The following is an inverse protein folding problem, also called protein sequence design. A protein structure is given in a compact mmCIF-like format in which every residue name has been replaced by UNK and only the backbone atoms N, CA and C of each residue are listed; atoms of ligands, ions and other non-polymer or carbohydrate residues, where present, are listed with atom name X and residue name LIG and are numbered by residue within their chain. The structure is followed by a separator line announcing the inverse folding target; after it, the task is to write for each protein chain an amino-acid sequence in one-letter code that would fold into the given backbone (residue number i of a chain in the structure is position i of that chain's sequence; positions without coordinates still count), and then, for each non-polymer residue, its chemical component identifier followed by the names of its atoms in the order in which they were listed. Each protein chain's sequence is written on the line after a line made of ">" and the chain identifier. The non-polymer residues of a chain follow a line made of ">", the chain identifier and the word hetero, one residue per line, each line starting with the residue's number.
data_IF_738332518804
#
_entry.id   IF_738332518804
#
_cell.length_a   1.000
_cell.length_b   1.000
_cell.length_c   1.000
_cell.angle_alpha   90.00
_cell.angle_beta   90.00
_cell.angle_gamma   90.00
#
_symmetry.space_group_name_H-M   'P 1'
#
loop_
_entity.id
_entity.type
_entity.pdbx_description
1 polymer ?
#
# COMPACT_ATOMS: atom_id res chain seq x y z
N UNK A 1 7.74 16.91 -6.72
CA UNK A 1 8.09 15.77 -7.37
C UNK A 1 8.81 14.69 -6.37
N UNK A 2 8.07 13.32 -7.11
CA UNK A 2 8.39 12.32 -6.31
C UNK A 2 9.30 11.42 -7.50
N UNK A 3 10.63 11.15 -6.66
CA UNK A 3 11.91 10.77 -7.71
C UNK A 3 12.02 9.14 -7.15
N UNK A 4 12.10 8.61 -8.23
CA UNK A 4 12.24 6.98 -8.32
C UNK A 4 13.50 6.56 -9.35
N UNK A 5 13.93 4.78 -9.03
CA UNK A 5 14.59 4.71 -10.12
C UNK A 5 14.00 4.29 -11.49
N UNK A 6 14.77 4.80 -12.78
CA UNK A 6 13.97 4.35 -14.09
C UNK A 6 13.12 3.00 -14.07
N UNK A 7 13.86 1.79 -13.44
CA UNK A 7 13.20 0.37 -13.60
C UNK A 7 12.21 0.03 -12.71
N UNK A 8 11.98 1.13 -11.18
CA UNK A 8 10.77 0.93 -10.66
C UNK A 8 9.10 1.41 -11.10
N UNK A 9 8.69 1.54 -12.85
CA UNK A 9 7.89 2.43 -13.11
C UNK A 9 6.21 1.35 -12.50
N UNK A 10 6.47 0.32 -12.73
CA UNK A 10 5.35 -0.50 -11.87
C UNK A 10 4.89 -0.19 -10.44
N UNK A 11 5.49 -0.13 -9.77
CA UNK A 11 5.29 0.37 -8.20
C UNK A 11 4.60 1.75 -8.41
N UNK A 12 5.37 3.16 -9.42
CA UNK A 12 5.23 4.42 -9.32
C UNK A 12 3.36 3.78 -9.79
N UNK A 13 3.16 3.59 -11.26
CA UNK A 13 2.09 3.33 -11.14
C UNK A 13 0.81 2.63 -10.43
N UNK A 14 1.22 1.66 -9.77
CA UNK A 14 0.45 0.86 -8.80
C UNK A 14 -0.08 2.32 -7.59
N UNK A 15 0.66 3.25 -6.94
CA UNK A 15 0.25 3.80 -5.98
C UNK A 15 0.08 5.04 -7.06
N UNK A 16 -0.07 5.30 -8.14
CA UNK A 16 -1.00 6.41 -8.62
C UNK A 16 -2.08 6.31 -8.80
N UNK A 17 -2.35 4.52 -8.38
CA UNK A 17 -3.89 4.33 -8.76
C UNK A 17 -4.47 4.07 -7.55
N UNK A 18 -4.30 4.17 -6.38
CA UNK A 18 -4.77 4.38 -4.90
C UNK A 18 -5.05 5.83 -5.15
N UNK A 19 -6.46 5.77 -4.83
CA UNK A 19 -7.45 7.07 -4.45
C UNK A 19 -8.02 7.18 -3.31
N UNK A 20 -8.09 8.18 -2.67
CA UNK A 20 -8.66 8.68 -1.36
C UNK A 20 -10.26 8.87 -1.84
N UNK A 21 -11.29 7.46 -0.90
CA UNK A 21 -12.38 7.71 -1.06
C UNK A 21 -12.87 7.71 0.81
N UNK A 22 -13.90 8.42 0.18
CA UNK A 22 -15.17 8.86 1.80
C UNK A 22 -16.33 7.79 1.97
N UNK A 23 -16.07 6.81 2.80
CA UNK A 23 -17.56 6.00 2.58
C UNK A 23 -19.12 6.65 3.02
N UNK A 24 -19.87 5.86 3.10
CA UNK A 24 -21.16 6.74 3.12
C UNK A 24 -20.99 7.02 4.87
N UNK A 25 -20.77 6.28 5.60
CA UNK A 25 -20.54 6.11 7.01
C UNK A 25 -19.26 7.29 7.81
N UNK A 26 -18.57 7.96 6.61
CA UNK A 26 -18.09 9.34 6.98
C UNK A 26 -16.60 8.62 6.96
N UNK A 27 -16.33 7.82 6.81
CA UNK A 27 -14.91 7.18 7.04
C UNK A 27 -13.83 7.33 5.73
N UNK A 28 -12.75 7.50 5.92
CA UNK A 28 -11.25 7.42 4.94
C UNK A 28 -10.73 6.44 4.96
N UNK A 29 -11.50 5.94 3.61
CA UNK A 29 -10.48 4.57 2.66
C UNK A 29 -9.82 5.11 1.64
N UNK A 30 -9.24 4.11 1.13
CA UNK A 30 -8.34 4.10 0.26
C UNK A 30 -8.60 3.02 -0.68
N UNK A 31 -8.67 3.29 -1.83
CA UNK A 31 -9.03 2.06 -3.03
C UNK A 31 -8.42 2.49 -4.21
N UNK A 32 -8.55 0.94 -4.95
CA UNK A 32 -7.91 0.96 -6.31
C UNK A 32 -8.50 0.24 -7.15
N UNK A 33 -8.75 0.73 -8.88
CA UNK A 33 -9.46 0.18 -10.09
C UNK A 33 -8.74 -1.70 -9.95
N UNK A 34 -10.04 -2.72 -10.28
CA UNK A 34 -9.93 -3.75 -10.93
C UNK A 34 -10.20 -4.34 -11.64
N UNK A 35 -10.23 -3.30 -12.44
CA UNK A 35 -10.00 -3.75 -14.05
C UNK A 35 -9.31 -4.34 -14.40
N UNK A 36 -9.74 -5.39 -15.52
CA UNK A 36 -8.64 -6.58 -15.94
C UNK A 36 -7.82 -5.57 -16.81
N UNK A 37 -6.49 -5.37 -16.99
CA UNK A 37 -5.57 -4.68 -17.63
C UNK A 37 -4.72 -3.30 -17.35
N UNK A 38 -5.56 -2.53 -15.78
CA UNK A 38 -4.87 -1.76 -15.24
C UNK A 38 -4.06 -2.34 -13.77
N UNK A 39 -3.27 -3.48 -13.95
CA UNK A 39 -2.63 -3.90 -13.22
C UNK A 39 -1.63 -4.12 -11.93
N UNK A 40 -1.75 -2.89 -11.43
CA UNK A 40 -0.94 -2.79 -10.24
C UNK A 40 -1.67 -2.67 -8.60
N UNK A 41 -2.63 -2.77 -8.62
CA UNK A 41 -3.33 -2.44 -6.89
C UNK A 41 -2.77 -3.18 -5.96
N UNK A 42 -2.26 -4.36 -6.68
CA UNK A 42 -1.79 -5.44 -5.31
C UNK A 42 -0.28 -5.17 -5.23
N UNK A 43 0.17 -4.41 -5.95
CA UNK A 43 1.83 -3.95 -5.76
C UNK A 43 2.07 -2.87 -4.66
N UNK A 44 0.88 -1.96 -4.40
CA UNK A 44 0.89 -0.72 -3.84
C UNK A 44 0.51 -1.52 -2.31
N UNK A 45 -0.79 -2.48 -2.37
CA UNK A 45 -1.16 -3.10 -1.32
C UNK A 45 0.01 -3.93 -0.66
N UNK A 46 0.97 -4.37 -0.99
CA UNK A 46 1.44 -5.08 -0.61
C UNK A 46 3.37 -4.30 -0.23
N UNK A 47 3.24 -3.74 -0.38
CA UNK A 47 4.04 -2.51 -0.06
C UNK A 47 3.78 -1.99 0.90
N UNK A 48 2.54 -1.36 1.02
CA UNK A 48 1.92 -0.80 2.33
C UNK A 48 1.70 -2.25 3.50
N UNK A 49 1.39 -3.11 3.02
CA UNK A 49 1.30 -3.83 4.12
C UNK A 49 2.78 -4.45 4.56
N UNK A 50 3.68 -4.49 4.01
CA UNK A 50 4.59 -4.73 4.47
C UNK A 50 5.63 -3.49 5.21
N UNK A 51 5.70 -1.86 4.63
CA UNK A 51 5.07 -0.96 5.74
C UNK A 51 5.28 -1.09 7.15
N UNK A 52 3.92 -1.61 6.91
CA UNK A 52 2.90 -1.93 8.46
C UNK A 52 3.38 -2.70 9.12
N UNK A 53 3.89 -3.83 8.24
CA UNK A 53 4.36 -4.79 9.19
C UNK A 53 5.06 -5.85 9.61
N UNK A 54 6.26 -4.88 8.85
CA UNK A 54 7.59 -4.41 9.18
C UNK A 54 8.12 -2.97 8.73
N UNK A 55 8.69 -2.42 10.46
CA UNK A 55 9.45 -1.41 11.11
C UNK A 55 10.41 -1.13 10.21
N UNK A 56 10.74 -0.23 9.43
CA UNK A 56 12.18 -0.01 8.79
C UNK A 56 12.60 0.68 10.15
N UNK A 57 13.73 -0.08 10.82
CA UNK A 57 14.61 0.20 11.87
C UNK A 57 14.42 -0.26 13.17
N UNK A 58 13.65 -1.07 13.72
CA UNK A 58 13.26 -2.37 14.35
C UNK A 58 13.63 -3.11 14.84
N UNK A 59 15.31 -2.77 15.24
CA UNK A 59 16.25 -3.66 15.81
C UNK A 59 15.92 -4.05 17.42
N UNK A 60 14.68 -3.50 17.70
CA UNK A 60 14.36 -3.28 18.91
C UNK A 60 13.79 -4.89 19.60
N UNK A 61 14.11 -5.73 20.81
CA UNK A 61 13.73 -7.12 21.28
C UNK A 61 12.21 -6.94 21.68
N UNK A 62 11.07 -5.97 21.43
CA UNK A 62 9.52 -6.41 22.25
C UNK A 62 9.10 -5.97 21.37
N UNK A 63 8.53 -5.87 20.14
CA UNK A 63 7.33 -5.70 19.00
C UNK A 63 6.66 -6.85 19.28
N UNK A 64 5.80 -7.47 19.80
CA UNK A 64 4.76 -8.41 19.46
C UNK A 64 3.74 -8.07 18.93
N UNK A 65 3.46 -8.46 17.40
CA UNK A 65 2.56 -7.95 16.60
C UNK A 65 1.86 -9.14 16.16
N UNK A 66 0.58 -9.06 16.38
CA UNK A 66 -0.74 -10.37 16.34
C UNK A 66 -1.37 -9.80 14.97
N UNK A 67 -1.54 -10.66 13.60
CA UNK A 67 -1.86 -10.79 12.72
C UNK A 67 -3.23 -10.95 13.15
N UNK A 68 -3.88 -10.08 12.59
CA UNK A 68 -5.92 -10.33 11.91
C UNK A 68 -6.02 -10.50 10.84
N UNK A 69 -6.08 -11.29 10.13
CA UNK A 69 -6.83 -12.06 8.41
C UNK A 69 -8.65 -10.92 8.80
N UNK A 70 -8.73 -10.61 7.34
CA UNK A 70 -9.90 -10.73 7.35
C UNK A 70 -10.52 -11.28 6.26
#
# INVERSE_FOLDING_TARGET
>A
RWEYDRAERELVAAFNAVRKVKTPGGFITYETDRARGISHGDLAWATMLAVINEPIGGEGENERFTVMEF
#
